data_IF_930443624500
#
_entry.id   IF_930443624500
#
_cell.length_a   1.000
_cell.length_b   1.000
_cell.length_c   1.000
_cell.angle_alpha   90.00
_cell.angle_beta   90.00
_cell.angle_gamma   90.00
#
_symmetry.space_group_name_H-M   'P 1'
#
loop_
_entity.id
_entity.type
_entity.pdbx_description
1 polymer ?
#
# COMPACT_ATOMS: atom_id res chain seq x y z
N UNK A 1 27.35 -0.64 12.72
CA UNK A 1 26.32 0.15 11.80
C UNK A 1 24.93 0.20 12.36
N UNK A 2 24.53 1.06 12.03
CA UNK A 2 23.20 1.32 12.31
C UNK A 2 22.55 1.24 10.91
N UNK A 3 22.09 -0.11 11.30
CA UNK A 3 20.59 -0.23 10.15
C UNK A 3 19.79 -0.11 10.61
N UNK A 4 18.84 0.63 9.28
CA UNK A 4 17.60 1.02 9.84
C UNK A 4 16.40 -0.48 9.32
N UNK A 5 15.13 -0.14 10.25
CA UNK A 5 14.33 -1.63 10.28
C UNK A 5 12.80 -0.46 9.27
N UNK A 6 12.22 -1.07 8.10
CA UNK A 6 11.19 -1.10 7.07
C UNK A 6 10.59 -1.71 8.06
N UNK A 7 8.95 -1.10 7.98
CA UNK A 7 7.77 -2.02 8.00
C UNK A 7 6.73 -1.53 7.76
N UNK A 8 5.97 -2.58 6.92
CA UNK A 8 5.17 -2.46 5.75
C UNK A 8 3.92 -2.50 6.47
N UNK A 9 2.56 -1.92 6.20
CA UNK A 9 1.37 -2.83 6.78
C UNK A 9 1.48 -2.80 8.09
N UNK A 10 1.58 -1.82 9.13
CA UNK A 10 1.87 -2.02 10.31
C UNK A 10 0.69 -1.94 11.14
N UNK A 11 -0.54 -1.44 10.31
CA UNK A 11 -2.06 -2.10 11.01
C UNK A 11 -2.58 -3.38 10.91
N UNK A 12 -1.42 -4.50 10.21
CA UNK A 12 -1.57 -5.72 10.28
C UNK A 12 -0.89 -6.74 11.15
N UNK A 13 -0.37 -6.14 11.55
CA UNK A 13 0.48 -6.89 12.97
C UNK A 13 0.07 -7.54 14.22
N UNK A 14 0.44 -8.46 14.29
CA UNK A 14 0.01 -9.21 15.96
C UNK A 14 0.18 -8.17 16.79
N UNK A 15 -0.73 -8.60 17.91
CA UNK A 15 -0.17 -8.01 19.04
C UNK A 15 1.28 -8.75 19.53
N UNK A 16 1.70 -9.89 19.52
CA UNK A 16 2.97 -10.31 19.66
C UNK A 16 4.07 -9.52 19.21
N UNK A 17 3.99 -9.21 17.77
CA UNK A 17 4.89 -8.24 16.86
C UNK A 17 4.67 -7.21 17.40
N UNK A 18 3.89 -6.49 18.14
CA UNK A 18 3.95 -5.11 18.55
C UNK A 18 4.51 -5.67 20.20
N UNK A 19 4.29 -6.07 20.73
CA UNK A 19 5.38 -6.49 21.93
C UNK A 19 7.04 -6.40 21.22
N UNK A 20 6.90 -7.21 20.46
CA UNK A 20 8.27 -7.10 20.07
C UNK A 20 8.98 -5.60 19.55
N UNK A 21 8.06 -4.99 18.81
CA UNK A 21 8.55 -3.95 18.35
C UNK A 21 8.09 -2.67 19.61
N UNK A 22 7.25 -2.72 20.55
CA UNK A 22 7.43 -1.58 21.60
C UNK A 22 9.08 -1.58 22.46
N UNK A 23 9.57 -3.00 22.88
CA UNK A 23 10.51 -3.25 23.25
C UNK A 23 11.73 -3.08 22.35
N UNK A 24 11.65 -2.81 20.81
CA UNK A 24 12.32 -2.35 20.31
C UNK A 24 13.35 -0.66 20.23
N UNK A 25 11.82 -0.17 19.87
CA UNK A 25 11.78 1.19 20.11
C UNK A 25 11.97 1.97 21.35
N UNK A 26 11.59 1.40 22.66
CA UNK A 26 12.12 1.40 23.98
C UNK A 26 13.31 1.41 24.21
N UNK A 27 14.11 0.43 24.11
CA UNK A 27 15.61 -0.07 24.72
C UNK A 27 16.64 -0.63 23.61
N UNK A 28 16.17 -0.35 22.01
CA UNK A 28 16.85 -1.58 21.16
C UNK A 28 16.85 -2.62 21.37
N UNK A 29 16.40 -3.69 21.97
CA UNK A 29 16.41 -4.74 22.61
C UNK A 29 15.29 -5.72 21.90
N UNK A 30 16.15 -6.88 21.34
CA UNK A 30 15.26 -8.06 20.80
C UNK A 30 15.39 -9.27 21.58
N UNK A 31 14.49 -10.32 21.86
CA UNK A 31 14.93 -11.36 22.79
C UNK A 31 13.73 -12.48 21.83
N UNK A 32 14.41 -13.16 21.35
CA UNK A 32 14.19 -14.67 20.97
C UNK A 32 14.52 -15.50 21.89
N UNK A 33 12.93 -16.57 22.66
CA UNK A 33 13.18 -17.76 23.59
C UNK A 33 12.52 -19.06 22.76
N UNK A 34 13.46 -20.07 22.18
CA UNK A 34 13.25 -21.03 21.84
C UNK A 34 13.46 -22.24 22.74
N UNK A 35 12.99 -23.18 22.68
CA UNK A 35 12.68 -24.04 24.22
C UNK A 35 14.48 -24.38 24.39
N UNK A 36 15.07 -23.70 25.44
CA UNK A 36 16.45 -24.35 26.11
C UNK A 36 17.72 -23.35 25.52
N UNK A 37 16.91 -22.43 24.56
CA UNK A 37 17.85 -21.23 24.12
C UNK A 37 17.49 -20.04 24.08
N UNK A 38 17.95 -18.59 25.23
CA UNK A 38 17.55 -17.53 25.17
C UNK A 38 18.49 -17.02 24.12
N UNK A 39 17.78 -16.06 23.45
CA UNK A 39 19.18 -15.23 22.81
C UNK A 39 18.54 -13.62 22.86
N UNK A 40 19.47 -12.77 23.30
CA UNK A 40 19.34 -11.37 23.26
C UNK A 40 20.32 -10.47 22.22
N UNK A 41 19.12 -9.64 21.81
CA UNK A 41 20.49 -8.38 21.06
C UNK A 41 19.63 -7.36 20.95
N UNK A 42 20.69 -6.58 21.24
CA UNK A 42 20.73 -5.49 21.07
C UNK A 42 20.80 -4.40 20.27
N UNK A 43 19.79 -3.52 19.50
CA UNK A 43 19.83 -3.13 17.61
C UNK A 43 20.03 -1.83 18.17
N UNK A 44 20.83 -0.75 17.76
CA UNK A 44 20.82 0.72 17.29
C UNK A 44 20.02 0.71 15.75
N UNK A 45 18.76 0.86 15.87
CA UNK A 45 18.47 1.27 14.65
C UNK A 45 17.12 2.22 14.70
N UNK A 46 16.96 2.88 13.87
CA UNK A 46 15.66 3.72 13.25
C UNK A 46 14.94 3.10 12.44
N UNK A 47 13.25 3.47 12.95
CA UNK A 47 12.18 2.06 12.93
C UNK A 47 11.38 2.97 11.52
N UNK A 48 11.23 2.84 10.65
CA UNK A 48 10.02 3.21 9.53
C UNK A 48 8.85 2.18 9.39
N UNK A 49 7.58 3.06 9.75
CA UNK A 49 6.47 2.08 9.48
C UNK A 49 5.58 3.10 8.60
N UNK A 50 4.84 1.86 7.14
CA UNK A 50 3.90 2.50 6.58
C UNK A 50 2.16 1.31 7.37
N UNK A 51 1.67 2.38 7.09
CA UNK A 51 0.12 1.97 7.32
C UNK A 51 -0.94 2.51 6.93
N UNK A 52 -1.98 1.74 6.79
CA UNK A 52 -3.30 2.02 5.79
C UNK A 52 -3.95 2.76 6.07
N UNK A 53 -4.29 1.54 7.84
CA UNK A 53 -5.32 2.36 9.05
C UNK A 53 -4.69 2.38 10.01
N UNK A 54 -4.36 3.64 10.24
CA UNK A 54 -4.29 4.23 11.76
C UNK A 54 -4.75 3.53 13.22
N UNK A 55 -6.29 3.83 12.80
CA UNK A 55 -7.43 3.15 13.81
C UNK A 55 -7.02 1.71 14.35
N UNK A 56 -6.52 1.17 13.21
CA UNK A 56 -5.98 -0.29 13.51
C UNK A 56 -5.02 -0.80 14.33
N UNK A 57 -4.18 0.46 14.85
CA UNK A 57 -2.82 0.26 15.47
C UNK A 57 -3.35 0.65 16.93
N UNK A 58 -2.71 -0.08 17.93
CA UNK A 58 -2.78 0.45 19.21
C UNK A 58 -2.48 1.76 19.93
N UNK A 59 -2.61 3.02 20.53
CA UNK A 59 -2.23 4.10 21.26
C UNK A 59 -0.36 3.64 21.58
N UNK A 60 -0.70 2.74 22.08
CA UNK A 60 0.97 2.47 22.69
C UNK A 60 2.13 2.56 21.89
N UNK A 61 1.87 1.79 20.90
CA UNK A 61 2.72 1.05 19.77
C UNK A 61 2.56 3.05 18.84
N UNK A 62 1.67 3.79 18.70
CA UNK A 62 1.75 4.82 17.43
C UNK A 62 2.52 5.71 18.64
N UNK A 63 2.53 5.63 20.01
CA UNK A 63 3.40 6.47 20.93
C UNK A 63 4.59 6.69 20.89
N UNK A 64 5.21 5.62 20.01
CA UNK A 64 6.61 5.23 19.81
C UNK A 64 7.18 5.90 18.58
N UNK A 65 6.27 6.51 17.99
CA UNK A 65 6.27 7.22 16.26
C UNK A 65 5.73 8.19 15.91
N UNK A 66 6.95 9.04 15.88
CA UNK A 66 6.59 10.22 14.57
C UNK A 66 5.09 10.55 13.67
N UNK A 67 3.91 10.85 13.74
CA UNK A 67 3.13 10.00 12.73
C UNK A 67 2.87 11.29 11.36
N UNK A 68 3.33 10.85 10.46
CA UNK A 68 2.78 11.65 9.55
C UNK A 68 1.82 11.33 8.38
N UNK A 69 0.54 11.69 8.19
CA UNK A 69 -0.66 11.48 7.51
C UNK A 69 -0.23 12.09 6.02
N UNK A 70 -0.36 11.03 5.22
CA UNK A 70 -0.39 11.19 3.45
C UNK A 70 -2.10 11.48 3.46
N UNK A 71 -2.62 12.26 2.93
CA UNK A 71 -3.92 12.50 2.70
C UNK A 71 -4.21 11.95 0.78
N UNK A 72 -5.30 11.58 0.82
CA UNK A 72 -5.55 11.39 -0.71
C UNK A 72 -4.96 12.41 -1.61
N UNK A 73 -4.45 11.75 -2.91
CA UNK A 73 -4.21 13.01 -3.51
C UNK A 73 -5.40 13.79 -4.49
N UNK A 74 -5.17 14.88 -4.60
CA UNK A 74 -6.21 16.04 -5.37
C UNK A 74 -6.17 15.45 -6.83
N UNK A 75 -7.22 15.85 -7.46
CA UNK A 75 -7.56 14.90 -8.93
C UNK A 75 -6.11 15.65 -9.87
N UNK A 76 -5.49 16.50 -9.55
CA UNK A 76 -4.65 17.37 -9.80
C UNK A 76 -3.59 16.28 -9.81
N UNK A 77 -3.29 16.28 -8.70
CA UNK A 77 -1.77 15.45 -8.23
C UNK A 77 -1.80 14.58 -8.57
N UNK A 78 -3.30 13.45 -8.47
CA UNK A 78 -3.20 12.35 -8.83
C UNK A 78 -2.99 12.04 -10.29
N UNK A 79 -3.55 12.60 -11.72
CA UNK A 79 -2.92 13.12 -12.99
C UNK A 79 -1.70 12.97 -13.13
N UNK A 80 -1.07 14.05 -12.28
CA UNK A 80 0.17 14.43 -12.24
C UNK A 80 1.18 13.89 -12.00
N UNK A 81 1.05 12.74 -10.72
CA UNK A 81 1.92 11.55 -10.66
C UNK A 81 1.49 10.38 -11.76
N UNK A 82 0.12 10.34 -11.73
CA UNK A 82 0.35 9.01 -12.92
C UNK A 82 1.18 9.30 -14.04
N UNK A 83 1.01 10.58 -14.82
CA UNK A 83 1.59 10.37 -15.28
C UNK A 83 3.21 10.23 -15.83
N UNK A 84 3.74 11.67 -14.75
CA UNK A 84 5.12 10.64 -14.19
C UNK A 84 5.54 9.69 -13.72
N UNK A 85 4.88 9.10 -13.16
CA UNK A 85 5.04 7.42 -13.06
C UNK A 85 4.88 6.41 -14.45
N UNK A 86 3.95 6.74 -15.28
CA UNK A 86 3.80 6.21 -16.87
C UNK A 86 4.81 6.31 -17.52
N UNK A 87 5.17 7.47 -17.72
CA UNK A 87 6.11 7.70 -18.11
C UNK A 87 7.35 7.36 -18.09
N UNK A 88 8.50 7.52 -16.47
CA UNK A 88 9.57 7.00 -15.77
C UNK A 88 9.20 5.43 -16.05
N UNK A 89 8.49 4.36 -15.82
CA UNK A 89 8.24 3.66 -15.68
C UNK A 89 7.53 2.25 -16.54
N UNK A 90 6.62 2.73 -17.20
CA UNK A 90 5.99 2.06 -18.46
C UNK A 90 6.42 2.87 -19.78
N UNK A 91 7.18 3.82 -20.11
CA UNK A 91 7.71 4.46 -20.83
C UNK A 91 6.71 4.97 -22.10
N UNK A 92 5.32 5.43 -21.58
CA UNK A 92 4.18 5.44 -21.98
C UNK A 92 4.61 7.54 -22.59
N UNK A 93 3.93 7.89 -23.75
CA UNK A 93 3.73 8.91 -24.08
C UNK A 93 2.94 9.95 -23.53
N UNK A 94 3.07 11.62 -22.98
CA UNK A 94 2.51 12.10 -22.07
C UNK A 94 0.99 12.54 -22.20
N UNK A 95 0.96 12.57 -23.50
CA UNK A 95 -0.84 12.67 -24.13
C UNK A 95 -1.05 11.24 -24.00
N UNK A 96 -0.95 9.77 -24.37
CA UNK A 96 -1.80 8.49 -24.03
C UNK A 96 -1.27 8.51 -22.01
N UNK A 97 -0.20 8.60 -21.87
CA UNK A 97 -0.36 8.75 -19.60
C UNK A 97 -1.27 9.51 -19.41
N UNK A 98 -1.41 11.16 -19.89
CA UNK A 98 -2.58 11.69 -19.46
C UNK A 98 -4.04 10.88 -19.55
N UNK A 99 -4.07 11.01 -20.84
CA UNK A 99 -5.74 9.85 -21.28
C UNK A 99 -5.92 9.04 -19.98
N UNK A 100 -4.87 8.31 -19.90
CA UNK A 100 -4.91 7.09 -18.82
C UNK A 100 -5.29 7.32 -17.46
N UNK A 101 -4.43 8.23 -16.83
CA UNK A 101 -4.79 8.67 -15.37
C UNK A 101 -6.18 9.57 -15.67
N UNK A 102 -6.44 10.26 -16.69
CA UNK A 102 -7.87 11.08 -16.90
C UNK A 102 -8.95 9.86 -16.43
N UNK A 103 -8.89 8.70 -17.58
CA UNK A 103 -10.12 7.78 -17.33
C UNK A 103 -10.00 7.17 -16.30
N UNK A 104 -8.92 7.10 -15.62
CA UNK A 104 -8.43 6.31 -13.79
C UNK A 104 -9.31 7.19 -13.15
N UNK A 105 -9.03 8.27 -12.96
CA UNK A 105 -9.31 9.45 -12.03
C UNK A 105 -10.88 9.63 -12.21
N UNK A 106 -11.70 9.85 -12.93
CA UNK A 106 -12.76 10.73 -13.49
C UNK A 106 -14.05 9.08 -14.07
N UNK A 107 -13.49 8.25 -14.72
CA UNK A 107 -14.41 7.08 -14.85
C UNK A 107 -14.42 5.89 -14.03
N UNK A 108 -13.15 5.68 -13.27
CA UNK A 108 -13.37 4.43 -12.39
C UNK A 108 -13.50 4.97 -10.82
N UNK A 109 -13.49 6.34 -10.78
CA UNK A 109 -13.72 6.57 -9.58
C UNK A 109 -12.20 6.59 -8.69
N UNK A 110 -10.90 6.23 -9.09
CA UNK A 110 -10.14 6.00 -8.46
C UNK A 110 -8.74 6.42 -8.18
N UNK A 111 -8.17 6.54 -7.07
CA UNK A 111 -6.81 7.30 -6.99
C UNK A 111 -6.07 6.12 -6.86
N UNK A 112 -5.72 5.30 -7.40
CA UNK A 112 -4.93 4.12 -7.20
C UNK A 112 -3.80 4.51 -8.65
N UNK A 113 -2.61 4.74 -8.26
CA UNK A 113 -1.77 4.79 -8.89
C UNK A 113 -1.30 3.54 -9.68
N UNK A 114 -1.48 2.30 -9.12
CA UNK A 114 -1.38 0.77 -9.35
C UNK A 114 -2.84 0.38 -10.99
N UNK A 115 -3.39 1.39 -10.54
CA UNK A 115 -4.39 1.19 -11.86
C UNK A 115 -4.72 1.68 -12.83
N UNK A 116 -4.14 2.79 -13.06
CA UNK A 116 -3.45 3.58 -13.87
C UNK A 116 -2.22 2.02 -15.01
N UNK A 117 -1.23 2.00 -13.97
CA UNK A 117 0.12 1.28 -14.40
C UNK A 117 -0.83 0.00 -14.73
N UNK A 118 -1.47 -0.69 -14.31
CA UNK A 118 -2.45 -1.74 -15.41
C UNK A 118 -3.27 -1.60 -16.48
N UNK A 119 -3.84 -0.13 -16.62
CA UNK A 119 -4.26 -0.11 -18.04
C UNK A 119 -3.36 0.65 -18.95
N UNK A 120 -2.18 0.63 -18.55
CA UNK A 120 -1.22 0.88 -19.80
C UNK A 120 -0.70 -0.15 -20.11
N UNK A 121 -0.87 -1.40 -19.31
CA UNK A 121 0.04 -2.43 -20.08
C UNK A 121 -0.83 -3.18 -20.73
N UNK A 122 -2.72 -2.66 -20.09
CA UNK A 122 -3.50 -4.24 -21.16
C UNK A 122 -4.11 -2.68 -22.28
N UNK A 123 -3.20 -1.84 -22.57
CA UNK A 123 -3.83 -0.57 -23.80
C UNK A 123 -2.47 -0.83 -24.37
N UNK A 124 -2.55 -0.81 -25.82
CA UNK A 124 -1.27 -0.64 -26.86
C UNK A 124 -1.60 0.97 -27.49
N UNK A 125 -0.75 1.33 -28.22
CA UNK A 125 -1.71 2.42 -29.01
C UNK A 125 -2.41 2.98 -29.95
N UNK A 126 -2.67 1.58 -30.44
CA UNK A 126 -3.98 1.16 -31.22
C UNK A 126 -5.35 1.09 -30.61
N UNK A 127 -5.38 0.82 -29.47
CA UNK A 127 -6.60 0.39 -28.63
C UNK A 127 -7.16 1.80 -28.01
N UNK A 128 -8.35 2.16 -27.89
CA UNK A 128 -8.99 3.24 -27.22
C UNK A 128 -8.87 3.00 -25.59
N UNK A 129 -7.94 3.78 -25.19
CA UNK A 129 -7.75 3.35 -23.82
C UNK A 129 -9.43 3.63 -23.04
N UNK A 130 -10.23 4.51 -23.30
CA UNK A 130 -11.82 4.62 -23.43
C UNK A 130 -12.50 3.40 -23.19
N UNK A 131 -12.00 2.16 -24.19
CA UNK A 131 -13.00 1.21 -24.25
C UNK A 131 -12.35 -0.25 -23.26
N UNK A 132 -11.11 -0.39 -22.74
CA UNK A 132 -10.53 -0.82 -21.83
C UNK A 132 -11.23 -0.53 -20.43
N UNK A 133 -11.44 0.73 -20.14
CA UNK A 133 -11.73 1.51 -19.05
C UNK A 133 -13.23 1.22 -18.57
N UNK A 134 -13.78 1.23 -20.17
CA UNK A 134 -15.01 1.03 -19.98
C UNK A 134 -15.54 -0.40 -19.99
N UNK A 135 -15.16 -1.24 -20.18
CA UNK A 135 -14.83 -2.62 -19.90
C UNK A 135 -15.00 -2.83 -18.59
N UNK A 136 -13.64 -2.69 -17.67
CA UNK A 136 -13.06 -2.54 -16.80
C UNK A 136 -13.91 -2.21 -15.47
N UNK A 137 -15.05 -0.69 -16.17
CA UNK A 137 -15.67 -0.13 -15.17
C UNK A 137 -16.87 -1.02 -15.31
N UNK A 138 -17.78 -1.71 -16.09
CA UNK A 138 -18.51 -2.79 -15.99
C UNK A 138 -18.99 -4.14 -15.18
N UNK A 139 -17.20 -4.59 -15.24
CA UNK A 139 -16.84 -5.98 -14.44
C UNK A 139 -16.17 -5.76 -13.38
N UNK A 140 -15.86 -4.61 -12.77
CA UNK A 140 -15.20 -4.42 -11.85
C UNK A 140 -16.17 -4.55 -10.63
N UNK A 141 -15.96 -5.36 -9.42
CA UNK A 141 -16.68 -6.55 -8.44
C UNK A 141 -17.20 -5.13 -7.64
N UNK A 142 -18.28 -4.66 -7.24
CA UNK A 142 -18.88 -4.11 -6.61
C UNK A 142 -18.53 -3.90 -5.17
N UNK A 143 -17.27 -2.88 -4.86
CA UNK A 143 -16.73 -1.97 -3.56
C UNK A 143 -18.16 -2.90 -2.45
N UNK A 144 -17.64 -4.03 -1.58
CA UNK A 144 -18.70 -4.83 -0.38
C UNK A 144 -19.16 -6.27 -0.95
N UNK A 145 -18.44 -6.85 -2.44
CA UNK A 145 -18.89 -8.06 -2.32
C UNK A 145 -17.48 -9.18 -1.36
N UNK A 146 -18.25 -9.28 0.06
CA UNK A 146 -17.88 -10.41 0.63
C UNK A 146 -18.25 -11.52 0.08
N UNK A 147 -17.53 -12.54 -1.01
CA UNK A 147 -17.53 -14.02 -1.15
C UNK A 147 -18.72 -14.62 -0.48
N UNK A 148 -19.44 -14.99 -0.75
CA UNK A 148 -20.73 -16.14 1.07
C UNK A 148 -19.26 -17.30 0.90
N UNK A 149 -18.71 -17.20 1.71
CA UNK A 149 -18.01 -18.57 2.18
C UNK A 149 -19.12 -19.33 2.87
N UNK A 150 -19.45 -19.75 1.47
CA UNK A 150 -20.47 -21.41 1.81
C UNK A 150 -19.61 -22.39 2.47
N UNK A 151 -20.01 -22.79 3.34
CA UNK A 151 -19.38 -24.43 4.32
C UNK A 151 -19.45 -25.36 2.99
N UNK A 152 -18.66 -26.52 2.63
CA UNK A 152 -18.89 -27.34 2.13
C UNK A 152 -18.88 -28.04 3.22
N UNK A 153 -21.09 -28.96 3.75
CA UNK A 153 -21.33 -29.54 4.29
C UNK A 153 -20.58 -31.13 3.68
N UNK A 154 -19.65 -31.74 4.89
CA UNK A 154 -19.23 -32.99 4.17
C UNK A 154 -19.38 -33.87 5.20
#
# INVERSE_FOLDING_TARGET
>A
MLADYLIDELDKLSLRDYAVLLSLCETGRVVEVLYGRRREAMLKTIVFAAANRRRDIPPEVLSRFEVLEFPEYTREEFIGVCVGVLQRREGVEEERAWRIAKAVCDRLDSRDVREAIRIARLTDDREEVEEVVETLRRYKPRKGFKGRGQPLTG
#
